data_IF_004016134667
#
_entry.id   IF_004016134667
#
_cell.length_a   1.000
_cell.length_b   1.000
_cell.length_c   1.000
_cell.angle_alpha   90.00
_cell.angle_beta   90.00
_cell.angle_gamma   90.00
#
_symmetry.space_group_name_H-M   'P 1'
#
loop_
_entity.id
_entity.type
_entity.pdbx_description
1 polymer ?
#
# COMPACT_ATOMS: atom_id res chain seq x y z
N UNK A 1 -15.24 13.67 -1.00
CA UNK A 1 -14.25 12.86 -1.06
C UNK A 1 -14.15 13.15 -2.57
N UNK A 2 -14.86 13.19 -3.57
CA UNK A 2 -14.18 13.16 -5.16
C UNK A 2 -13.77 14.64 -5.59
N UNK A 3 -14.69 15.59 -5.28
CA UNK A 3 -14.27 16.99 -5.74
C UNK A 3 -12.78 17.19 -5.02
N UNK A 4 -12.57 16.93 -3.71
CA UNK A 4 -11.17 17.37 -3.21
C UNK A 4 -9.94 16.29 -4.05
N UNK A 5 -10.05 14.99 -3.98
CA UNK A 5 -9.19 14.72 -4.90
C UNK A 5 -9.25 15.87 -6.66
N UNK A 6 -10.28 16.00 -7.43
CA UNK A 6 -10.38 16.58 -8.29
C UNK A 6 -9.23 18.02 -8.09
N UNK A 7 -9.50 18.81 -6.80
CA UNK A 7 -9.03 20.00 -6.52
C UNK A 7 -7.60 19.44 -6.62
N UNK A 8 -7.01 18.46 -5.61
CA UNK A 8 -5.61 18.48 -5.32
C UNK A 8 -5.17 17.85 -6.83
N UNK A 9 -5.79 17.17 -8.11
CA UNK A 9 -4.84 16.80 -9.65
C UNK A 9 -4.77 18.29 -10.03
N UNK A 10 -5.98 19.07 -9.86
CA UNK A 10 -5.86 20.19 -10.89
C UNK A 10 -4.40 21.37 -10.22
N UNK A 11 -4.34 20.86 -9.03
CA UNK A 11 -3.45 22.08 -8.31
C UNK A 11 -1.66 20.93 -8.93
N UNK A 12 -1.74 19.98 -9.40
CA UNK A 12 -0.62 19.37 -9.40
C UNK A 12 0.02 18.94 -11.33
N UNK A 13 0.45 19.74 -11.71
CA UNK A 13 0.75 19.29 -13.13
C UNK A 13 1.24 17.89 -13.13
N UNK A 14 0.72 17.05 -14.59
CA UNK A 14 1.04 15.86 -14.66
C UNK A 14 0.89 14.75 -13.91
N UNK A 15 -0.22 15.25 -13.13
CA UNK A 15 -0.72 14.30 -12.03
C UNK A 15 -2.28 13.87 -12.33
N UNK A 16 -2.51 12.69 -12.88
CA UNK A 16 -4.24 12.26 -13.69
C UNK A 16 -5.11 12.18 -12.32
N UNK A 17 -6.25 12.30 -12.15
CA UNK A 17 -7.52 12.24 -11.53
C UNK A 17 -7.54 10.67 -11.13
N UNK A 18 -7.52 10.21 -12.17
CA UNK A 18 -7.46 8.78 -12.27
C UNK A 18 -6.09 7.76 -11.22
N UNK A 19 -4.67 8.24 -11.31
CA UNK A 19 -3.94 7.93 -10.19
C UNK A 19 -4.11 8.36 -8.71
N UNK A 20 -4.30 9.87 -8.76
CA UNK A 20 -4.71 9.93 -7.48
C UNK A 20 -6.13 9.23 -6.42
N UNK A 21 -7.15 8.70 -7.52
CA UNK A 21 -8.19 7.96 -7.03
C UNK A 21 -7.42 6.73 -6.61
N UNK A 22 -6.59 6.17 -7.25
CA UNK A 22 -5.92 4.88 -7.23
C UNK A 22 -4.97 4.47 -5.56
N UNK A 23 -4.22 5.96 -5.70
CA UNK A 23 -3.61 6.09 -4.49
C UNK A 23 -4.16 6.48 -3.08
N UNK A 24 -5.03 7.04 -3.27
CA UNK A 24 -6.18 6.83 -2.14
C UNK A 24 -6.62 5.60 -1.85
N UNK A 25 -7.00 5.07 -2.70
CA UNK A 25 -7.60 3.48 -2.02
C UNK A 25 -6.71 2.69 -1.96
N UNK A 26 -5.00 2.85 -2.11
CA UNK A 26 -3.91 2.66 -1.56
C UNK A 26 -3.89 2.87 -0.02
N UNK A 27 -3.85 4.66 0.05
CA UNK A 27 -3.66 5.09 1.77
C UNK A 27 -4.96 4.44 2.48
N UNK A 28 -6.23 4.08 2.21
CA UNK A 28 -7.24 3.67 2.81
C UNK A 28 -6.97 2.04 3.17
N UNK A 29 -6.33 1.14 2.20
CA UNK A 29 -6.03 0.17 2.73
C UNK A 29 -4.95 0.05 3.85
N UNK A 30 -3.65 0.66 3.50
CA UNK A 30 -2.58 0.57 3.91
C UNK A 30 -3.00 1.49 5.47
N UNK A 31 -4.36 2.73 5.60
CA UNK A 31 -4.43 2.46 6.70
C UNK A 31 -4.60 1.59 7.35
N UNK A 32 -5.54 0.47 6.85
CA UNK A 32 -5.71 -1.09 7.91
C UNK A 32 -5.04 -1.59 7.97
N UNK A 33 -4.39 -1.80 6.98
CA UNK A 33 -2.84 -2.18 7.59
C UNK A 33 -2.17 -1.99 8.86
N UNK A 34 -1.50 -0.47 8.51
CA UNK A 34 -0.77 -0.09 9.64
C UNK A 34 -1.43 0.11 11.18
N UNK A 35 -2.23 0.41 11.01
CA UNK A 35 -3.90 0.71 12.51
C UNK A 35 -3.98 -0.46 12.91
N UNK A 36 -3.46 -1.80 13.07
CA UNK A 36 -3.68 -2.74 13.64
C UNK A 36 -2.09 -3.42 13.92
N UNK A 37 -1.70 -3.87 13.68
CA UNK A 37 -0.21 -4.00 14.04
C UNK A 37 0.61 -3.60 12.84
N UNK A 38 1.48 -2.42 13.23
CA UNK A 38 2.13 -1.67 12.38
C UNK A 38 3.43 -2.42 12.11
N UNK A 39 3.96 -3.16 13.50
CA UNK A 39 5.34 -3.76 13.76
C UNK A 39 5.44 -4.81 12.61
N UNK A 40 4.06 -5.70 12.25
CA UNK A 40 4.16 -6.37 11.46
C UNK A 40 4.84 -6.18 9.58
N UNK A 41 4.57 -5.07 9.43
CA UNK A 41 4.39 -4.45 8.09
C UNK A 41 5.31 -3.50 7.56
N UNK A 42 6.20 -3.99 6.76
CA UNK A 42 7.17 -2.52 5.81
C UNK A 42 6.21 -2.09 4.47
N UNK A 43 6.48 -1.29 3.93
CA UNK A 43 6.27 -0.52 2.83
C UNK A 43 7.67 -1.07 1.60
N UNK A 44 7.15 -1.79 0.85
CA UNK A 44 8.09 -1.89 0.02
C UNK A 44 7.74 -0.76 -1.53
N UNK A 45 8.76 -0.78 -2.50
CA UNK A 45 8.61 -1.15 -3.89
C UNK A 45 8.49 0.67 -4.34
N UNK A 46 7.63 1.23 -5.07
CA UNK A 46 7.08 2.64 -5.88
C UNK A 46 6.24 3.30 -4.98
N UNK A 47 5.25 2.31 -3.92
CA UNK A 47 4.40 2.67 -3.53
C UNK A 47 5.19 3.59 -2.17
N UNK A 48 6.35 2.60 -1.20
CA UNK A 48 7.20 3.34 -0.30
C UNK A 48 8.18 4.63 -0.89
N UNK A 49 8.17 4.48 -1.67
CA UNK A 49 9.17 5.66 -2.34
C UNK A 49 8.33 7.04 -2.87
N UNK A 50 7.23 6.92 -3.59
CA UNK A 50 5.93 7.81 -3.59
C UNK A 50 5.70 8.29 -2.18
N UNK A 51 5.76 8.11 -1.15
CA UNK A 51 5.51 8.23 0.44
C UNK A 51 6.73 9.05 1.19
N UNK A 52 7.67 8.84 0.05
CA UNK A 52 9.17 9.86 0.56
C UNK A 52 9.34 10.98 0.19
N UNK A 53 8.62 11.02 -1.39
CA UNK A 53 9.29 11.85 -2.74
C UNK A 53 7.93 13.11 -2.55
N UNK A 54 6.93 13.23 -1.73
CA UNK A 54 6.34 13.55 -2.08
C UNK A 54 5.42 14.49 -3.14
N UNK A 55 5.94 13.56 -4.30
CA UNK A 55 5.29 13.73 -5.62
C UNK A 55 6.04 12.51 -6.45
N UNK A 56 4.88 12.54 -7.41
CA UNK A 56 5.33 11.75 -9.34
C UNK A 56 5.82 10.43 -9.35
N UNK A 57 5.71 9.57 -8.72
CA UNK A 57 6.10 8.38 -9.88
C UNK A 57 4.68 8.21 -10.64
N UNK A 58 4.76 7.84 -11.85
CA UNK A 58 3.79 7.68 -12.61
C UNK A 58 4.08 6.20 -12.77
N UNK A 59 2.56 5.13 -12.37
CA UNK A 59 2.59 4.07 -12.66
C UNK A 59 3.00 2.80 -11.81
N UNK A 60 2.67 3.27 -10.21
CA UNK A 60 3.00 1.91 -9.16
C UNK A 60 1.24 1.33 -9.05
N UNK A 61 1.21 0.17 -10.60
CA UNK A 61 -0.05 -0.47 -10.39
C UNK A 61 -0.03 -1.27 -9.15
N UNK A 62 0.43 -1.89 -8.36
CA UNK A 62 0.78 -2.67 -7.35
C UNK A 62 1.20 -2.03 -5.75
N UNK A 63 0.60 -2.72 -5.04
CA UNK A 63 1.55 -2.56 -3.34
C UNK A 63 2.02 -3.53 -3.02
N UNK A 64 3.22 -2.90 -2.31
CA UNK A 64 4.38 -4.25 -1.60
C UNK A 64 4.47 -4.28 -0.88
N UNK A 65 4.01 -5.31 0.20
CA UNK A 65 4.22 -5.26 1.64
C UNK A 65 5.12 -6.21 2.28
N UNK A 66 6.28 -6.33 2.58
CA UNK A 66 6.96 -6.88 3.37
C UNK A 66 6.20 -7.36 4.59
N UNK A 67 5.60 -8.47 4.98
CA UNK A 67 5.45 -9.25 6.18
C UNK A 67 6.78 -9.66 7.02
N UNK A 68 6.62 -8.99 8.67
CA UNK A 68 8.20 -9.14 9.28
C UNK A 68 7.85 -10.37 9.60
N UNK A 69 6.79 -11.47 9.83
CA UNK A 69 6.81 -12.82 10.77
C UNK A 69 7.21 -13.69 9.83
N UNK A 70 8.14 -14.56 9.82
CA UNK A 70 9.14 -15.46 9.29
C UNK A 70 8.37 -16.18 7.90
N UNK A 71 8.76 -16.28 7.20
CA UNK A 71 8.12 -17.17 5.33
C UNK A 71 6.93 -17.66 4.94
N UNK A 72 6.03 -16.86 6.01
CA UNK A 72 4.76 -17.53 5.89
C UNK A 72 3.76 -16.63 5.07
N UNK A 73 3.52 -16.54 3.50
CA UNK A 73 2.29 -15.95 2.97
C UNK A 73 1.20 -16.30 3.15
N UNK A 74 0.68 -17.49 4.00
CA UNK A 74 -0.55 -17.79 4.49
C UNK A 74 -1.09 -16.93 5.36
N UNK A 75 0.12 -16.63 6.54
CA UNK A 75 -0.34 -15.64 7.71
C UNK A 75 -0.69 -14.59 7.44
N UNK A 76 0.54 -14.19 6.32
CA UNK A 76 0.52 -12.77 5.28
C UNK A 76 -0.98 -12.36 4.38
N UNK A 77 -1.45 -13.49 3.92
CA UNK A 77 -2.73 -13.03 3.18
C UNK A 77 -3.82 -13.29 4.33
N UNK A 78 -3.94 -13.61 5.32
CA UNK A 78 -4.79 -13.67 6.28
C UNK A 78 -4.60 -12.57 7.29
N UNK A 79 -3.78 -11.93 7.44
CA UNK A 79 -3.31 -10.98 8.20
C UNK A 79 -3.93 -9.35 7.58
N UNK A 80 -3.56 -9.36 6.28
CA UNK A 80 -4.14 -8.58 5.12
C UNK A 80 -5.49 -8.87 5.21
N UNK A 81 -6.29 -9.60 5.17
CA UNK A 81 -7.80 -9.68 4.94
C UNK A 81 -8.47 -9.39 5.86
N UNK A 82 -7.80 -9.95 7.17
CA UNK A 82 -8.21 -9.43 8.78
C UNK A 82 -8.10 -7.65 8.87
N UNK A 83 -7.19 -7.51 8.20
CA UNK A 83 -7.02 -5.59 8.10
C UNK A 83 -7.94 -5.01 7.50
N UNK A 84 -7.90 -5.66 6.02
CA UNK A 84 -8.76 -5.03 4.97
C UNK A 84 -10.22 -4.91 5.25
N UNK A 85 -10.89 -5.69 6.23
CA UNK A 85 -12.02 -6.24 6.70
C UNK A 85 -12.72 -4.84 8.23
N UNK A 86 -11.55 -4.33 8.36
CA UNK A 86 -11.96 -3.36 9.19
C UNK A 86 -12.36 -2.38 8.86
N UNK A 87 -13.53 -2.16 9.95
CA UNK A 87 -14.34 -0.57 9.37
C UNK A 87 -13.56 0.26 10.32
N UNK A 88 -13.16 1.40 9.34
CA UNK A 88 -12.55 2.97 9.73
C UNK A 88 -13.47 3.85 9.46
N UNK A 89 -14.90 3.88 9.63
CA UNK A 89 -15.98 4.78 9.38
C UNK A 89 -15.61 5.99 7.89
N UNK A 90 -14.69 5.03 6.79
CA UNK A 90 -14.25 5.97 6.10
C UNK A 90 -15.38 5.76 4.91
N UNK A 91 -16.27 4.66 4.80
CA UNK A 91 -17.31 4.21 3.57
C UNK A 91 -16.56 3.41 2.56
N UNK A 92 -15.20 3.09 2.79
CA UNK A 92 -14.06 1.73 2.01
C UNK A 92 -14.84 0.84 2.45
N UNK A 93 -15.23 -0.39 1.90
CA UNK A 93 -14.70 -1.38 1.80
C UNK A 93 -13.86 -2.15 0.76
N UNK A 94 -13.24 -3.30 1.20
CA UNK A 94 -12.06 -3.76 0.44
C UNK A 94 -12.71 -5.81 -0.05
N UNK A 95 -12.54 -6.08 -1.03
CA UNK A 95 -12.81 -7.29 -1.53
C UNK A 95 -11.40 -7.60 -2.04
N UNK A 96 -10.31 -8.94 -1.12
CA UNK A 96 -9.37 -9.46 -0.72
C UNK A 96 -9.68 -10.87 -1.89
N UNK A 97 -9.08 -11.15 -3.22
CA UNK A 97 -9.12 -11.94 -3.66
C UNK A 97 -7.86 -13.11 -3.67
N UNK A 98 -7.84 -14.59 -3.98
CA UNK A 98 -7.01 -15.10 -3.64
C UNK A 98 -5.35 -14.79 -4.00
N UNK A 99 -5.04 -15.04 -3.63
CA UNK A 99 -3.34 -14.92 -3.47
C UNK A 99 -2.65 -16.18 -4.93
N UNK A 100 -2.08 -15.25 -5.73
CA UNK A 100 -1.04 -16.38 -6.61
C UNK A 100 0.30 -16.28 -6.39
N UNK A 101 1.13 -17.29 -6.42
CA UNK A 101 2.57 -17.17 -6.49
C UNK A 101 2.80 -16.89 -7.71
N UNK A 102 4.25 -15.69 -7.30
CA UNK A 102 4.23 -15.03 -8.47
C UNK A 102 6.40 -15.09 -9.38
N UNK A 103 6.93 -15.57 -7.68
CA UNK A 103 8.39 -15.50 -8.08
C UNK A 103 8.97 -16.84 -8.55
N UNK A 104 9.69 -17.11 -8.98
CA UNK A 104 10.58 -18.40 -9.24
C UNK A 104 11.40 -18.67 -7.70
N UNK A 105 11.57 -17.93 -7.54
CA UNK A 105 11.79 -17.82 -5.65
C UNK A 105 11.09 -17.73 -4.26
N UNK A 106 9.89 -18.20 -4.67
CA UNK A 106 9.21 -18.88 -3.87
C UNK A 106 8.55 -18.00 -2.72
N UNK A 107 8.73 -16.46 -2.50
CA UNK A 107 8.84 -15.73 -1.77
C UNK A 107 7.55 -14.64 -1.36
N UNK A 108 6.72 -14.21 -2.76
CA UNK A 108 5.89 -13.35 -3.37
C UNK A 108 4.73 -14.24 -3.39
N UNK A 109 3.53 -13.47 -3.03
CA UNK A 109 1.95 -13.74 -3.30
C UNK A 109 1.45 -12.19 -3.58
N UNK A 110 0.88 -12.68 -4.83
CA UNK A 110 0.23 -11.24 -5.49
C UNK A 110 -1.70 -11.40 -5.01
N UNK A 111 -1.90 -10.62 -4.76
CA UNK A 111 -3.41 -10.69 -4.12
C UNK A 111 -4.09 -9.75 -4.43
N UNK A 112 -5.24 -9.65 -5.67
CA UNK A 112 -5.59 -8.80 -6.06
C UNK A 112 -6.94 -8.38 -5.26
N UNK A 113 -6.75 -6.61 -5.21
CA UNK A 113 -7.77 -6.19 -4.74
C UNK A 113 -8.55 -5.15 -5.20
N UNK A 114 -9.71 -5.24 -4.97
CA UNK A 114 -10.94 -4.12 -4.91
C UNK A 114 -11.55 -3.48 -3.75
N UNK A 115 -11.35 -2.23 -4.15
CA UNK A 115 -11.88 -1.03 -3.10
C UNK A 115 -13.67 -0.51 -3.81
N UNK A 116 -14.29 -0.68 -2.76
CA UNK A 116 -16.26 0.07 -3.16
C UNK A 116 -15.83 1.33 -2.11
N UNK A 117 -16.85 2.40 -2.68
CA UNK A 117 -17.23 2.90 -1.61
C UNK A 117 -18.54 2.93 -1.79
N UNK A 118 -19.58 2.77 -1.12
CA UNK A 118 -21.02 2.66 -0.68
C UNK A 118 -21.24 1.24 -2.24
N UNK A 119 -21.74 1.05 -3.15
CA UNK A 119 -22.01 0.20 -4.01
C UNK A 119 -21.13 0.02 -5.07
N UNK A 120 -20.37 0.84 -5.40
CA UNK A 120 -19.62 1.32 -6.51
C UNK A 120 -18.17 0.58 -6.25
N UNK A 121 -17.47 0.54 -7.75
CA UNK A 121 -15.97 -0.13 -7.67
C UNK A 121 -15.17 1.62 -7.84
N UNK A 122 -14.44 1.61 -6.74
CA UNK A 122 -13.94 2.43 -6.63
C UNK A 122 -12.59 2.66 -7.15
N UNK A 123 -11.65 1.71 -7.25
CA UNK A 123 -10.36 0.83 -7.80
C UNK A 123 -9.95 -0.18 -7.43
N UNK A 124 -9.30 -0.77 -8.51
CA UNK A 124 -8.73 -2.26 -8.58
C UNK A 124 -7.65 -2.10 -8.83
N UNK A 125 -6.69 -3.01 -8.27
CA UNK A 125 -5.11 -3.21 -7.80
C UNK A 125 -5.11 -4.24 -7.16
N UNK A 126 -3.59 -4.66 -6.76
CA UNK A 126 -2.41 -5.64 -6.47
C UNK A 126 -2.00 -5.27 -5.40
N UNK A 127 -1.79 -6.36 -4.50
CA UNK A 127 -0.96 -6.29 -3.13
C UNK A 127 -0.27 -7.70 -3.80
N UNK A 128 1.31 -7.09 -3.57
CA UNK A 128 2.66 -8.42 -3.16
C UNK A 128 2.96 -8.08 -2.38
N UNK A 129 2.50 -9.40 -1.37
CA UNK A 129 3.12 -9.66 -0.02
C UNK A 129 4.29 -10.37 -0.28
N UNK A 130 5.48 -10.03 0.36
CA UNK A 130 6.61 -10.57 0.49
C UNK A 130 6.84 -11.12 2.04
N UNK A 131 7.47 -12.05 2.05
CA UNK A 131 7.79 -12.72 3.45
C UNK A 131 9.07 -13.72 3.22
N UNK A 132 10.40 -13.71 4.48
CA UNK A 132 11.45 -14.27 4.01
C UNK A 132 12.70 -13.58 3.70
N UNK A 133 12.22 -12.09 3.63
CA UNK A 133 13.29 -10.86 3.62
C UNK A 133 13.99 -10.42 4.91
N UNK A 134 15.05 -10.91 5.14
CA UNK A 134 16.12 -9.94 6.00
C UNK A 134 16.10 -8.39 5.57
N UNK A 135 16.10 -7.66 7.02
CA UNK A 135 16.61 -5.93 6.17
C UNK A 135 17.59 -6.24 6.97
N UNK A 136 18.42 -5.05 6.46
CA UNK A 136 19.64 -5.33 7.00
C UNK A 136 19.71 -3.50 7.98
N UNK A 137 18.71 -2.71 7.29
CA UNK A 137 18.73 -1.26 7.95
C UNK A 137 17.28 -1.60 9.12
N UNK A 138 17.09 -0.55 9.83
CA UNK A 138 15.66 0.04 10.44
C UNK A 138 14.77 0.53 9.78
N UNK A 139 13.07 0.03 9.63
CA UNK A 139 12.36 0.50 8.94
C UNK A 139 12.06 1.81 9.22
N UNK A 140 11.75 2.93 8.36
CA UNK A 140 11.52 4.66 8.61
C UNK A 140 10.22 4.90 8.69
N UNK A 141 9.65 5.49 9.52
CA UNK A 141 8.36 6.20 9.47
C UNK A 141 8.25 7.12 8.08
N UNK A 142 7.05 6.85 7.68
CA UNK A 142 6.46 7.77 6.56
C UNK A 142 4.86 8.31 6.35
N UNK A 143 4.71 9.54 5.58
CA UNK A 143 3.54 9.90 5.58
C UNK A 143 3.04 9.40 4.65
N UNK A 144 1.30 9.37 5.21
CA UNK A 144 0.20 8.46 3.74
C UNK A 144 0.77 9.50 2.56
N UNK A 145 0.62 8.82 1.13
CA UNK A 145 0.79 8.68 -0.08
C UNK A 145 0.04 10.30 -0.53
N UNK A 146 -1.12 9.78 -0.17
CA UNK A 146 -2.59 11.49 -0.36
C UNK A 146 -2.77 12.13 0.58
N UNK A 147 -2.06 13.44 0.34
CA UNK A 147 -1.98 14.51 1.41
C UNK A 147 -3.53 15.36 1.10
N UNK A 148 -4.73 14.39 1.72
CA UNK A 148 -5.76 14.89 1.70
C UNK A 148 -6.12 15.33 3.18
N UNK A 149 -6.94 16.52 3.75
CA UNK A 149 -7.47 16.51 5.07
C UNK A 149 -8.95 16.83 4.83
N UNK A 150 -9.02 15.58 5.26
CA UNK A 150 -10.96 15.17 5.43
C UNK A 150 -10.82 14.67 6.82
N UNK A 151 -11.83 15.68 7.62
CA UNK A 151 -12.88 15.85 8.93
C UNK A 151 -12.81 14.44 9.03
N UNK A 152 -12.23 13.75 10.60
CA UNK A 152 -13.10 12.10 10.60
C UNK A 152 -12.24 11.28 9.96
N UNK A 153 -11.53 11.60 9.01
CA UNK A 153 -10.28 10.50 8.14
C UNK A 153 -9.61 10.07 8.88
N UNK A 154 -9.18 8.77 9.32
CA UNK A 154 -7.87 8.75 10.67
C UNK A 154 -7.32 8.71 9.21
N UNK A 155 -5.89 8.94 9.90
CA UNK A 155 -4.37 8.63 8.69
C UNK A 155 -3.09 7.81 9.76
N UNK A 156 -2.71 6.88 9.11
CA UNK A 156 -1.53 6.53 9.75
C UNK A 156 -0.43 6.72 9.32
N UNK A 157 0.50 6.77 9.64
CA UNK A 157 1.89 7.10 9.20
C UNK A 157 2.45 5.29 8.88
N UNK A 158 3.32 4.83 7.83
CA UNK A 158 3.90 3.33 7.12
C UNK A 158 4.87 3.46 7.88
N UNK A 159 5.58 2.35 8.05
CA UNK A 159 6.87 1.79 7.69
C UNK A 159 7.52 1.49 6.88
N UNK A 160 8.36 2.27 6.20
CA UNK A 160 8.84 2.33 4.95
C UNK A 160 10.49 1.31 4.92
N UNK A 161 10.20 0.18 3.97
CA UNK A 161 11.37 -0.41 3.61
C UNK A 161 12.71 0.59 3.48
N UNK A 162 13.96 0.18 3.94
CA UNK A 162 15.00 1.38 4.33
C UNK A 162 15.15 1.66 3.25
N UNK A 163 15.81 2.47 2.96
CA UNK A 163 16.44 3.67 1.89
C UNK A 163 17.60 2.73 1.24
N UNK A 164 18.86 2.07 2.39
CA UNK A 164 19.86 1.64 1.88
C UNK A 164 19.39 -0.22 1.37
N UNK A 165 18.25 -0.86 2.18
CA UNK A 165 18.19 -2.25 1.46
C UNK A 165 17.39 -2.00 0.28
N UNK A 166 16.39 -1.29 -0.44
CA UNK A 166 15.76 -0.83 -1.24
C UNK A 166 17.21 -0.43 -2.46
N UNK A 167 18.46 0.41 -1.97
CA UNK A 167 19.51 0.34 -3.42
C UNK A 167 19.47 -1.01 -3.80
N UNK A 168 20.19 -1.73 -2.52
CA UNK A 168 20.60 -3.03 -2.31
C UNK A 168 19.76 -3.98 -3.61
N UNK A 169 18.55 -3.88 -3.36
CA UNK A 169 17.69 -4.91 -4.04
C UNK A 169 17.80 -4.19 -5.35
N UNK A 170 17.60 -3.20 -5.62
CA UNK A 170 17.90 -2.49 -6.64
C UNK A 170 18.96 -2.96 -7.79
N UNK A 171 20.23 -2.84 -6.95
CA UNK A 171 21.26 -2.86 -7.77
C UNK A 171 21.92 -4.89 -7.91
N UNK A 172 21.23 -5.39 -6.87
CA UNK A 172 21.69 -6.69 -7.18
C UNK A 172 20.47 -7.70 -8.26
N UNK A 173 19.18 -6.92 -8.30
CA UNK A 173 17.89 -7.79 -8.91
C UNK A 173 18.33 -7.26 -10.24
N UNK A 174 19.77 -6.99 -11.04
CA UNK A 174 19.99 -6.48 -12.15
C UNK A 174 20.62 -7.72 -13.23
#
# INVERSE_FOLDING_TARGET
>A
MSDRLRRLAAERPGVQLSDLHRQFAYDRLLCRVFSGDPDRWVLKGAVAMLARLEGVSRHSLDVDLLYSSADDLREAEDTLRSAAARDMGDQFRFTIGPGRLIAQVGRTLRVPVVAFVGASEFASFRVDLVAGLTMTGVPEQVPPIVPIDLPGLLRTPYRAYPVVDHIADKVCGR
#
